data_IF_207429105045
#
_entry.id   IF_207429105045
#
_cell.length_a   1.000
_cell.length_b   1.000
_cell.length_c   1.000
_cell.angle_alpha   90.00
_cell.angle_beta   90.00
_cell.angle_gamma   90.00
#
_symmetry.space_group_name_H-M   'P 1'
#
loop_
_entity.id
_entity.type
_entity.pdbx_description
1 polymer ?
#
# COMPACT_ATOMS: atom_id res chain seq x y z
N UNK A 1 25.20 4.06 3.02
CA UNK A 1 23.82 3.60 1.93
C UNK A 1 22.49 3.24 2.97
N UNK A 2 21.53 4.17 2.78
CA UNK A 2 20.15 3.57 3.09
C UNK A 2 19.95 2.14 2.71
N UNK A 3 19.50 1.29 4.07
CA UNK A 3 18.95 0.17 3.46
C UNK A 3 17.72 0.23 2.58
N UNK A 4 17.57 -1.45 1.63
CA UNK A 4 16.40 -1.37 0.61
C UNK A 4 15.21 -1.14 2.08
N UNK A 5 14.44 -0.83 1.01
CA UNK A 5 12.80 -1.17 1.90
C UNK A 5 11.94 -1.38 0.33
N UNK A 6 11.72 -2.65 0.46
CA UNK A 6 10.40 -2.64 -0.48
C UNK A 6 9.19 -3.02 0.20
N UNK A 7 8.18 -2.63 -0.03
CA UNK A 7 6.61 -3.39 0.12
C UNK A 7 5.91 -3.95 -1.09
N UNK A 8 5.18 -4.91 -0.11
CA UNK A 8 4.06 -5.51 -0.60
C UNK A 8 2.43 -5.15 0.28
N UNK A 9 1.69 -4.45 -0.73
CA UNK A 9 0.73 -3.83 -0.73
C UNK A 9 -1.03 -4.42 -0.85
N UNK A 10 -0.76 -5.17 -0.23
CA UNK A 10 -2.49 -5.90 -0.35
C UNK A 10 -3.84 -5.23 -0.24
N UNK A 11 -4.97 -5.37 -1.07
CA UNK A 11 -6.07 -4.90 -0.05
C UNK A 11 -6.48 -6.49 0.03
N UNK A 12 -7.33 -5.64 1.35
CA UNK A 12 -8.46 -7.21 2.02
C UNK A 12 -9.53 -6.91 1.37
N UNK A 13 -9.64 -7.56 0.20
CA UNK A 13 -11.08 -7.45 -0.41
C UNK A 13 -11.64 -9.15 -0.78
N UNK A 14 -10.35 -10.02 -0.02
CA UNK A 14 -11.05 -11.44 0.28
C UNK A 14 -9.51 -12.09 -0.07
N UNK A 15 -9.57 -13.49 -0.70
CA UNK A 15 -8.56 -14.17 -0.58
C UNK A 15 -7.54 -13.55 -1.84
N UNK A 16 -6.31 -13.87 -1.50
CA UNK A 16 -4.92 -13.49 -1.55
C UNK A 16 -5.01 -14.75 -3.21
N UNK A 17 -4.51 -14.13 -4.36
CA UNK A 17 -4.52 -15.29 -5.31
C UNK A 17 -3.09 -15.28 -5.92
N UNK A 18 -2.72 -15.99 -6.61
CA UNK A 18 -1.20 -16.78 -6.81
C UNK A 18 -0.59 -15.02 -7.62
N UNK A 19 -1.27 -14.42 -8.50
CA UNK A 19 -0.37 -13.20 -8.66
C UNK A 19 -0.09 -12.10 -7.75
N UNK A 20 -0.66 -11.95 -6.90
CA UNK A 20 -0.62 -11.22 -5.66
C UNK A 20 0.38 -11.71 -4.63
N UNK A 21 0.45 -12.98 -4.49
CA UNK A 21 1.43 -13.85 -4.01
C UNK A 21 3.45 -13.82 -4.83
N UNK A 22 3.02 -14.06 -5.94
CA UNK A 22 3.72 -13.63 -7.01
C UNK A 22 4.68 -12.53 -6.67
N UNK A 23 3.92 -11.12 -6.57
CA UNK A 23 4.03 -10.07 -6.72
C UNK A 23 5.15 -9.88 -5.81
N UNK A 24 4.44 -10.23 -4.69
CA UNK A 24 5.32 -10.53 -2.73
C UNK A 24 6.31 -10.90 -2.90
N UNK A 25 6.25 -11.81 -3.84
CA UNK A 25 8.18 -12.95 -3.37
C UNK A 25 8.80 -11.98 -4.37
N UNK A 26 8.65 -11.27 -5.43
CA UNK A 26 9.73 -11.04 -6.44
C UNK A 26 10.34 -9.67 -4.91
N UNK A 27 9.25 -8.74 -4.73
CA UNK A 27 9.66 -7.79 -2.84
C UNK A 27 10.56 -8.07 -2.00
N UNK A 28 10.04 -9.60 -2.21
CA UNK A 28 10.64 -10.15 -1.09
C UNK A 28 12.00 -10.79 -1.02
N UNK A 29 12.06 -11.68 -2.00
CA UNK A 29 13.72 -12.24 -2.57
C UNK A 29 14.83 -10.94 -2.95
N UNK A 30 14.28 -9.84 -3.45
CA UNK A 30 14.72 -8.62 -3.80
C UNK A 30 15.44 -8.04 -2.28
N UNK A 31 14.70 -7.72 -1.47
CA UNK A 31 14.95 -7.16 -0.36
C UNK A 31 15.83 -8.13 0.37
N UNK A 32 15.58 -9.59 0.43
CA UNK A 32 16.16 -10.43 0.95
C UNK A 32 17.74 -10.34 1.06
N UNK A 33 17.91 -10.57 -0.61
CA UNK A 33 19.36 -10.21 -1.17
C UNK A 33 20.08 -9.22 -0.96
N UNK A 34 19.45 -8.21 -0.97
CA UNK A 34 20.19 -6.61 -0.34
C UNK A 34 20.17 -6.55 1.09
N UNK A 35 20.05 -7.51 1.90
CA UNK A 35 20.12 -6.88 3.23
C UNK A 35 19.20 -6.22 4.11
N UNK A 36 17.90 -5.85 3.06
CA UNK A 36 17.17 -5.29 3.54
C UNK A 36 15.46 -5.43 4.31
N UNK A 37 14.53 -4.36 4.21
CA UNK A 37 13.33 -4.57 5.57
C UNK A 37 12.54 -4.71 3.76
N UNK A 38 11.45 -5.49 4.61
CA UNK A 38 10.39 -6.17 3.23
C UNK A 38 8.87 -5.42 4.48
N UNK A 39 8.20 -4.81 3.55
CA UNK A 39 7.23 -4.34 4.22
C UNK A 39 5.95 -4.65 4.37
N UNK A 40 5.05 -5.07 5.12
CA UNK A 40 3.64 -5.34 4.74
C UNK A 40 2.76 -3.62 5.08
N UNK A 41 2.02 -3.42 4.19
CA UNK A 41 1.28 -2.58 4.58
C UNK A 41 -0.52 -2.61 3.77
N UNK A 42 -1.54 -2.36 4.51
CA UNK A 42 -2.37 -3.08 4.17
C UNK A 42 -3.31 -1.75 3.33
N UNK A 43 -3.91 -1.89 2.17
CA UNK A 43 -4.65 -1.00 1.04
C UNK A 43 -6.26 -1.01 1.26
N UNK A 44 -6.56 -0.61 2.29
CA UNK A 44 -7.73 -0.80 2.32
C UNK A 44 -8.79 0.71 1.70
N UNK A 45 -8.61 1.05 1.18
CA UNK A 45 -9.14 2.03 -0.01
C UNK A 45 -10.65 1.83 -0.23
N UNK A 46 -11.01 0.73 -0.68
CA UNK A 46 -12.32 0.36 -0.86
C UNK A 46 -12.73 -0.61 0.11
N UNK A 47 -13.21 0.61 0.86
CA UNK A 47 -14.54 0.12 1.83
C UNK A 47 -15.61 -0.53 1.58
N UNK A 48 -16.15 -0.86 0.29
CA UNK A 48 -17.10 -1.47 -0.18
C UNK A 48 -16.98 -2.73 -0.38
N UNK A 49 -15.52 -3.19 -0.90
CA UNK A 49 -15.41 -4.87 -1.31
C UNK A 49 -14.41 -5.16 0.31
N UNK A 50 -14.18 -3.90 1.34
CA UNK A 50 -13.45 -4.87 2.85
C UNK A 50 -14.48 -5.97 2.92
N UNK A 51 -13.84 -7.33 3.21
CA UNK A 51 -14.16 -8.20 3.87
C UNK A 51 -13.69 -8.34 5.06
N UNK A 52 -14.23 -8.52 6.19
CA UNK A 52 -13.89 -9.11 7.25
C UNK A 52 -13.44 -10.41 7.61
N UNK A 53 -12.25 -10.57 8.53
CA UNK A 53 -10.89 -11.68 8.71
C UNK A 53 -10.20 -11.69 7.30
N UNK A 54 -10.23 -10.98 6.03
CA UNK A 54 -9.44 -10.45 5.20
C UNK A 54 -7.68 -10.20 5.51
N UNK A 55 -7.54 -9.69 6.27
CA UNK A 55 -6.48 -9.13 6.80
C UNK A 55 -5.51 -10.60 7.48
N UNK A 56 -6.54 -11.34 8.13
CA UNK A 56 -5.91 -12.58 8.52
C UNK A 56 -5.29 -13.82 7.40
N UNK A 57 -6.45 -13.78 6.65
CA UNK A 57 -6.19 -14.17 5.44
C UNK A 57 -4.60 -14.15 5.06
N UNK A 58 -4.31 -12.66 4.67
CA UNK A 58 -2.77 -11.77 4.22
C UNK A 58 -2.12 -12.61 5.03
N UNK A 59 -2.01 -12.34 6.54
CA UNK A 59 -1.09 -12.95 7.26
C UNK A 59 -0.82 -14.59 7.86
N UNK A 60 -1.69 -15.19 7.32
CA UNK A 60 -1.69 -16.61 7.03
C UNK A 60 -0.70 -17.39 6.12
N UNK A 61 -1.28 -16.14 4.90
CA UNK A 61 -0.93 -16.94 3.47
C UNK A 61 0.57 -16.37 3.22
N UNK A 62 1.08 -15.38 4.26
CA UNK A 62 2.97 -15.12 3.79
C UNK A 62 3.35 -15.90 4.54
N UNK A 63 2.61 -15.92 5.85
CA UNK A 63 3.53 -17.26 6.87
C UNK A 63 3.48 -18.44 6.85
N UNK A 64 2.47 -19.29 5.71
CA UNK A 64 2.38 -20.22 5.59
C UNK A 64 3.26 -20.34 3.60
N UNK A 65 3.46 -19.08 3.41
CA UNK A 65 4.63 -19.10 2.46
C UNK A 65 6.11 -19.12 2.63
N UNK A 66 6.24 -18.33 3.49
CA UNK A 66 7.48 -18.07 4.41
C UNK A 66 8.18 -16.73 4.14
N UNK A 67 7.12 -15.85 3.77
CA UNK A 67 7.26 -14.69 2.92
C UNK A 67 7.34 -13.50 4.29
N UNK A 68 7.90 -14.03 5.08
CA UNK A 68 7.67 -12.84 6.69
C UNK A 68 7.92 -11.31 6.49
N UNK A 69 7.53 -10.62 6.59
CA UNK A 69 7.52 -9.14 6.71
C UNK A 69 8.44 -8.90 7.99
N UNK A 70 9.34 -7.66 7.91
CA UNK A 70 10.14 -7.12 9.19
C UNK A 70 9.20 -5.84 9.56
N UNK A 71 8.28 -5.28 8.66
CA UNK A 71 7.76 -3.85 9.55
C UNK A 71 5.96 -4.73 8.61
N UNK A 72 4.82 -3.62 9.47
CA UNK A 72 3.97 -3.92 9.07
C UNK A 72 2.65 -3.50 9.96
N UNK A 73 1.23 -3.50 9.94
CA UNK A 73 0.66 -3.12 11.27
C UNK A 73 0.79 -4.06 12.35
N UNK A 74 1.56 -5.33 12.43
CA UNK A 74 1.83 -5.85 13.75
C UNK A 74 3.22 -5.77 14.29
N UNK A 75 3.90 -4.59 13.04
CA UNK A 75 5.13 -4.60 13.88
C UNK A 75 5.72 -3.40 13.10
N UNK A 76 6.39 -2.66 13.93
CA UNK A 76 6.24 -1.16 13.49
C UNK A 76 7.86 -0.65 13.84
N UNK A 77 8.23 -0.17 12.41
CA UNK A 77 9.23 0.20 11.96
C UNK A 77 9.01 1.26 12.45
N UNK A 78 8.74 2.58 13.05
CA UNK A 78 9.09 3.88 13.10
C UNK A 78 8.66 4.51 12.15
N UNK A 79 7.70 4.40 10.89
CA UNK A 79 7.19 5.13 9.53
C UNK A 79 6.03 4.88 9.85
N UNK A 80 5.03 4.15 10.65
CA UNK A 80 3.82 3.65 10.58
C UNK A 80 2.77 4.97 10.26
N UNK A 81 1.31 4.56 10.10
CA UNK A 81 0.76 4.04 10.30
C UNK A 81 1.02 2.42 9.27
N UNK A 82 0.81 1.53 8.87
CA UNK A 82 0.71 0.78 7.59
C UNK A 82 -0.57 0.44 7.33
N UNK A 83 -2.20 1.15 7.87
CA UNK A 83 -2.95 1.03 7.14
C UNK A 83 -3.16 2.16 6.52
N UNK A 84 -3.85 1.91 5.20
CA UNK A 84 -4.24 3.39 4.20
C UNK A 84 -5.10 4.26 5.19
N UNK A 85 -6.23 3.71 5.71
CA UNK A 85 -6.85 4.29 6.09
C UNK A 85 -6.70 5.50 7.63
N UNK A 86 -5.61 4.35 8.02
CA UNK A 86 -5.36 5.07 9.33
C UNK A 86 -4.04 6.21 9.12
N UNK A 87 -3.73 6.43 8.20
CA UNK A 87 -2.48 7.34 7.48
C UNK A 87 -3.75 8.42 6.69
N UNK A 88 -4.66 7.66 5.54
CA UNK A 88 -6.01 8.96 5.85
C UNK A 88 -6.35 10.13 6.70
N UNK A 89 -6.69 9.03 7.96
CA UNK A 89 -7.18 9.95 9.37
C UNK A 89 -5.97 10.41 9.76
N UNK A 90 -4.46 10.86 9.59
CA UNK A 90 -3.84 11.38 9.60
C UNK A 90 -3.48 12.22 9.40
N UNK A 91 -3.96 12.71 8.07
CA UNK A 91 -4.40 13.93 7.36
C UNK A 91 -2.66 14.49 6.57
N UNK A 92 -2.14 13.19 6.19
CA UNK A 92 -0.40 13.29 5.49
C UNK A 92 -0.99 13.64 4.28
N UNK A 93 -2.01 13.03 3.30
CA UNK A 93 -1.80 12.77 2.11
C UNK A 93 -2.97 14.29 1.80
N UNK A 94 -3.22 15.04 2.59
CA UNK A 94 -4.05 16.21 2.07
C UNK A 94 -2.57 16.95 2.41
N UNK A 95 -1.85 16.91 4.04
CA UNK A 95 -0.56 17.97 3.71
C UNK A 95 0.17 17.98 2.35
N UNK A 96 0.50 17.20 1.46
CA UNK A 96 1.03 16.93 0.81
C UNK A 96 0.87 17.32 -0.50
N UNK A 97 -0.59 17.05 -1.09
CA UNK A 97 -1.28 17.52 -1.63
C UNK A 97 -2.04 18.82 -2.09
N UNK A 98 -1.36 20.04 -0.53
CA UNK A 98 -1.65 21.54 -0.31
C UNK A 98 -0.36 21.65 -0.90
N UNK A 99 0.42 21.01 -0.23
CA UNK A 99 2.43 21.19 -0.80
C UNK A 99 2.21 21.24 -2.13
N UNK A 100 1.85 20.61 -2.62
CA UNK A 100 1.93 20.38 -4.48
C UNK A 100 0.91 21.14 -5.30
N UNK A 101 0.19 21.80 -4.75
CA UNK A 101 -0.74 22.97 -5.02
C UNK A 101 0.46 24.36 -4.62
N UNK A 102 0.65 24.49 -3.73
CA UNK A 102 1.70 25.50 -3.65
C UNK A 102 2.96 26.08 -4.53
N UNK A 103 3.50 24.52 -5.01
CA UNK A 103 4.73 24.39 -5.80
C UNK A 103 4.17 24.66 -6.78
N UNK A 104 2.84 24.75 -7.42
CA UNK A 104 2.14 24.58 -9.20
C UNK A 104 2.33 23.71 -9.70
N UNK A 105 2.64 22.57 -8.94
CA UNK A 105 2.70 21.47 -9.68
C UNK A 105 0.85 20.58 -9.42
N UNK A 106 0.32 21.38 -8.60
CA UNK A 106 -1.17 20.39 -8.62
C UNK A 106 -2.25 21.40 -8.58
N UNK A 107 -3.91 21.33 -8.98
CA UNK A 107 -4.71 22.18 -8.83
C UNK A 107 -5.71 21.81 -8.35
N UNK A 108 -6.60 22.56 -7.78
CA UNK A 108 -7.92 22.49 -7.15
C UNK A 108 -8.80 21.40 -8.77
N UNK A 109 -9.42 20.99 -8.87
CA UNK A 109 -10.36 20.26 -10.39
C UNK A 109 -11.68 20.35 -9.76
N UNK A 110 -12.49 20.91 -10.10
CA UNK A 110 -14.01 20.54 -9.31
C UNK A 110 -14.95 20.38 -10.86
N UNK A 111 -14.29 19.59 -11.81
CA UNK A 111 -14.96 18.67 -12.94
C UNK A 111 -15.63 17.39 -12.40
N UNK A 112 -16.60 16.82 -13.05
CA UNK A 112 -17.15 15.61 -12.79
C UNK A 112 -15.65 14.62 -13.15
N UNK A 113 -15.48 13.17 -12.65
CA UNK A 113 -14.66 12.63 -13.01
C UNK A 113 -14.96 12.20 -13.93
N UNK A 114 -15.65 11.82 -14.60
CA UNK A 114 -15.95 11.26 -16.41
C UNK A 114 -15.68 12.72 -17.14
N UNK A 115 -15.33 13.93 -17.03
CA UNK A 115 -15.00 15.36 -17.44
C UNK A 115 -13.75 15.40 -17.15
N UNK A 116 -13.35 15.10 -16.80
CA UNK A 116 -11.57 14.86 -16.78
C UNK A 116 -11.32 14.22 -17.57
N UNK A 117 -9.99 14.97 -18.14
CA UNK A 117 -9.29 14.40 -19.59
C UNK A 117 -7.62 14.01 -19.00
N UNK A 118 -7.89 13.20 -18.66
CA UNK A 118 -6.79 11.70 -17.60
C UNK A 118 -6.28 11.22 -19.12
N UNK A 119 -5.37 11.00 -18.95
CA UNK A 119 -5.24 9.72 -19.84
C UNK A 119 -5.34 8.28 -19.32
N UNK A 120 -5.45 8.06 -18.19
CA UNK A 120 -5.64 7.17 -17.72
C UNK A 120 -7.44 6.63 -17.48
N UNK A 121 -8.25 7.92 -17.82
CA UNK A 121 -9.51 7.55 -18.49
C UNK A 121 -9.95 7.01 -19.06
N UNK A 122 -9.27 6.88 -20.18
CA UNK A 122 -9.10 6.71 -21.90
C UNK A 122 -8.49 5.17 -22.04
N UNK A 123 -8.85 4.26 -20.92
CA UNK A 123 -8.35 2.71 -20.94
C UNK A 123 -9.53 2.13 -20.79
#
# INVERSE_FOLDING_TARGET
>A
MSKLRTRFAPSPTGRMHVGNLRTALYAYLITKHEGGDFILRIEDTDQERYMEGAVDIIYRTMEKTGLLHDEGPDKDGGVGPYVQSERQASGIYLKYAQQLVEQGDAYYCFCLLYTSPSPRDCS
#
